data_IF_624852000955
#
_entry.id   IF_624852000955
#
_cell.length_a   1.000
_cell.length_b   1.000
_cell.length_c   1.000
_cell.angle_alpha   90.00
_cell.angle_beta   90.00
_cell.angle_gamma   90.00
#
_symmetry.space_group_name_H-M   'P 1'
#
loop_
_entity.id
_entity.type
_entity.pdbx_description
1 polymer ?
#
# COMPACT_ATOMS: atom_id res chain seq x y z
N UNK A 1 -4.18 18.09 0.19
CA UNK A 1 -5.22 16.94 -0.73
C UNK A 1 -4.59 15.29 -0.77
N UNK A 2 -3.74 15.04 0.45
CA UNK A 2 -3.17 13.61 0.78
C UNK A 2 -4.50 12.67 0.97
N UNK A 3 -5.47 12.67 1.52
CA UNK A 3 -6.31 12.46 2.70
C UNK A 3 -7.28 11.48 1.53
N UNK A 4 -7.85 11.99 0.58
CA UNK A 4 -8.52 11.73 -0.17
C UNK A 4 -7.74 9.83 -0.66
N UNK A 5 -6.01 10.36 -1.03
CA UNK A 5 -5.53 9.04 -1.75
C UNK A 5 -5.14 8.02 -0.77
N UNK A 6 -5.05 8.36 0.56
CA UNK A 6 -4.80 7.28 1.75
C UNK A 6 -5.76 6.92 2.18
N UNK A 7 -7.21 7.08 2.50
CA UNK A 7 -8.29 6.61 2.74
C UNK A 7 -8.54 5.48 1.70
N UNK A 8 -8.76 5.87 0.58
CA UNK A 8 -8.49 4.81 -0.99
C UNK A 8 -7.38 3.76 -0.90
N UNK A 9 -6.06 3.86 -0.90
CA UNK A 9 -4.59 3.22 -0.49
C UNK A 9 -5.03 2.30 0.47
N UNK A 10 -5.52 2.74 1.86
CA UNK A 10 -6.12 1.48 2.60
C UNK A 10 -7.00 0.47 2.09
N UNK A 11 -7.99 1.18 2.08
CA UNK A 11 -9.25 0.67 1.61
C UNK A 11 -8.78 -0.42 0.39
N UNK A 12 -7.91 -0.15 -0.45
CA UNK A 12 -7.51 -1.32 -1.90
C UNK A 12 -6.42 -2.28 -1.38
N UNK A 13 -5.55 -1.91 0.12
CA UNK A 13 -4.79 -2.77 0.88
C UNK A 13 -5.25 -3.61 1.68
N UNK A 14 -6.83 -2.93 2.03
CA UNK A 14 -7.48 -4.27 2.71
C UNK A 14 -8.30 -5.16 2.00
N UNK A 15 -8.88 -4.90 0.70
CA UNK A 15 -9.07 -5.62 -0.28
C UNK A 15 -8.21 -6.62 -0.80
N UNK A 16 -7.01 -6.50 -1.07
CA UNK A 16 -6.04 -7.05 -1.51
C UNK A 16 -5.56 -8.42 -0.30
N UNK A 17 -5.54 -7.44 0.67
CA UNK A 17 -5.20 -8.49 2.04
C UNK A 17 -6.15 -9.61 2.10
N UNK A 18 -7.49 -9.46 2.25
CA UNK A 18 -8.65 -10.43 2.04
C UNK A 18 -8.44 -11.25 0.82
N UNK A 19 -8.83 -10.79 -0.21
CA UNK A 19 -8.32 -11.82 -1.69
C UNK A 19 -7.14 -12.63 -0.95
N UNK A 20 -5.86 -12.47 -0.70
CA UNK A 20 -5.05 -13.15 -0.32
C UNK A 20 -5.03 -13.95 0.53
N UNK A 21 -6.26 -13.94 1.38
CA UNK A 21 -6.12 -14.82 2.13
C UNK A 21 -5.99 -14.73 3.50
N UNK A 22 -4.97 -13.44 3.89
CA UNK A 22 -5.12 -12.73 5.14
C UNK A 22 -5.91 -12.75 5.70
N UNK A 23 -5.50 -13.52 7.55
CA UNK A 23 -6.55 -13.85 8.43
C UNK A 23 -6.60 -12.10 9.38
N UNK A 24 -7.88 -12.02 9.23
CA UNK A 24 -8.57 -10.10 10.06
C UNK A 24 -7.67 -10.06 10.91
N UNK A 25 -7.08 -10.92 11.82
CA UNK A 25 -6.52 -9.97 12.82
C UNK A 25 -4.85 -9.36 12.47
N UNK A 26 -4.54 -9.78 11.10
CA UNK A 26 -3.49 -9.26 10.76
C UNK A 26 -3.25 -8.63 9.43
N UNK A 27 -4.79 -8.56 9.03
CA UNK A 27 -5.05 -7.46 8.15
C UNK A 27 -4.98 -5.75 8.25
N UNK A 28 -5.10 -5.38 9.50
CA UNK A 28 -4.80 -4.20 10.03
C UNK A 28 -3.14 -3.77 10.00
N UNK A 29 -2.56 -4.48 10.41
CA UNK A 29 -1.13 -4.84 10.13
C UNK A 29 -0.52 -4.16 8.50
N UNK A 30 -0.92 -5.40 8.38
CA UNK A 30 -0.73 -5.45 6.85
C UNK A 30 -0.69 -3.98 6.33
N UNK A 31 -2.62 -3.43 5.98
CA UNK A 31 -2.68 -2.12 5.58
C UNK A 31 -1.73 -1.15 5.80
N UNK A 32 -1.08 -0.75 7.24
CA UNK A 32 -0.55 0.05 7.90
C UNK A 32 0.71 0.18 7.32
N UNK A 33 1.57 -1.23 6.89
CA UNK A 33 2.71 -1.45 6.12
C UNK A 33 2.60 -1.12 5.25
N UNK A 34 1.86 -1.40 4.02
CA UNK A 34 1.74 -1.92 2.77
C UNK A 34 0.79 -0.41 1.71
N UNK A 35 -0.11 0.20 2.72
CA UNK A 35 -0.64 1.41 2.00
C UNK A 35 0.45 2.72 1.51
N UNK A 36 1.27 2.87 2.02
CA UNK A 36 1.71 3.81 1.41
C UNK A 36 2.22 3.22 -0.52
N UNK A 37 2.12 2.11 -0.50
CA UNK A 37 3.17 1.34 -1.76
C UNK A 37 1.65 1.53 -2.41
N UNK A 38 0.30 0.97 -2.12
CA UNK A 38 -0.49 1.45 -3.18
C UNK A 38 -1.02 2.86 -3.31
N UNK A 39 -1.01 3.58 -2.23
CA UNK A 39 -0.91 5.52 -2.23
C UNK A 39 -0.13 5.78 -3.42
N UNK A 40 1.14 5.52 -3.83
CA UNK A 40 1.99 5.68 -4.74
C UNK A 40 1.64 5.03 -5.83
N UNK A 41 1.26 3.56 -6.20
CA UNK A 41 0.78 3.49 -7.07
C UNK A 41 -0.38 3.92 -7.91
N UNK A 42 -1.31 4.42 -6.83
CA UNK A 42 -2.87 5.34 -7.48
C UNK A 42 -2.49 6.52 -7.91
N UNK A 43 -1.42 6.86 -7.55
CA UNK A 43 -0.96 8.31 -7.83
C UNK A 43 -0.35 8.36 -9.29
N UNK A 44 0.28 7.15 -9.76
CA UNK A 44 0.14 7.13 -11.55
C UNK A 44 1.65 6.97 -11.64
N UNK A 45 2.24 7.62 -10.76
CA UNK A 45 4.13 7.61 -11.29
C UNK A 45 5.31 8.08 -10.09
N UNK A 46 5.78 7.68 -9.38
CA UNK A 46 6.94 8.36 -8.96
C UNK A 46 7.35 9.72 -9.13
N UNK A 47 6.62 10.40 -8.48
CA UNK A 47 7.05 12.01 -8.49
C UNK A 47 7.86 12.43 -7.33
N UNK A 48 9.13 11.66 -7.58
CA UNK A 48 10.41 11.62 -6.69
C UNK A 48 10.50 13.23 -5.60
N UNK A 49 9.69 14.00 -6.31
CA UNK A 49 9.54 15.14 -5.72
C UNK A 49 8.53 15.84 -5.00
N UNK A 50 7.57 14.74 -4.63
CA UNK A 50 6.02 15.04 -3.86
C UNK A 50 5.92 14.21 -2.81
N UNK A 51 6.40 12.87 -2.46
CA UNK A 51 6.24 12.26 -1.76
C UNK A 51 7.73 11.59 -1.14
N UNK A 52 8.54 11.85 0.00
CA UNK A 52 9.19 11.54 0.78
C UNK A 52 8.68 10.38 0.74
N UNK A 53 9.60 9.37 -0.48
CA UNK A 53 9.59 7.60 -0.21
C UNK A 53 10.35 7.16 1.20
N UNK A 54 9.93 6.56 1.70
CA UNK A 54 10.59 5.70 2.95
C UNK A 54 11.78 5.05 1.80
N UNK A 55 12.37 4.73 2.44
CA UNK A 55 13.66 4.30 2.06
C UNK A 55 13.85 2.62 1.89
N UNK A 56 12.67 2.31 1.85
CA UNK A 56 12.32 0.91 1.88
C UNK A 56 11.45 0.98 1.00
N UNK A 57 10.70 1.64 0.07
CA UNK A 57 9.77 1.48 -0.71
C UNK A 57 9.86 0.44 -1.94
N UNK A 58 10.90 0.04 -2.27
CA UNK A 58 11.28 -0.82 -3.26
C UNK A 58 10.96 -2.35 -2.62
N UNK A 59 11.80 -2.54 -1.37
CA UNK A 59 11.19 -3.58 -0.73
C UNK A 59 9.86 -3.62 -0.17
N UNK A 60 9.16 -2.74 0.22
CA UNK A 60 7.90 -2.61 0.17
C UNK A 60 6.80 -3.07 -0.65
N UNK A 61 7.33 -2.69 -2.11
CA UNK A 61 6.39 -2.74 -3.44
C UNK A 61 7.02 -4.67 -3.90
N UNK A 62 8.38 -4.95 -3.43
CA UNK A 62 8.46 -6.53 -3.78
C UNK A 62 7.42 -7.41 -3.17
N UNK A 63 7.54 -7.05 -1.61
CA UNK A 63 6.67 -7.64 -0.60
C UNK A 63 5.36 -7.46 -0.69
N UNK A 64 4.68 -6.60 -1.32
CA UNK A 64 3.33 -6.28 -1.59
C UNK A 64 3.06 -7.20 -2.97
N UNK A 65 3.91 -7.07 -3.81
CA UNK A 65 3.73 -7.88 -5.54
C UNK A 65 3.78 -9.55 -4.59
N UNK A 66 4.28 -10.26 -3.71
CA UNK A 66 4.05 -11.42 -3.01
C UNK A 66 2.83 -11.64 -2.70
N UNK A 67 2.06 -11.06 -1.96
CA UNK A 67 0.47 -11.04 -1.10
C UNK A 67 -0.55 -10.35 -2.22
N UNK A 68 -0.01 -9.66 -3.61
CA UNK A 68 -1.07 -9.53 -4.38
C UNK A 68 -1.40 -10.54 -5.12
N UNK A 69 -2.66 -10.85 -5.28
CA UNK A 69 -3.25 -11.95 -5.82
C UNK A 69 -2.96 -11.55 -7.72
#
# INVERSE_FOLDING_TARGET
MNNAVEGRARAQCALDAEVAGIRRKDIVATVERFWPVVAAEMMGVRDDATLIAPPDMEELQAAYRKIRP
#
